data_IF_903227025056
#
_entry.id   IF_903227025056
#
_cell.length_a   1.000
_cell.length_b   1.000
_cell.length_c   1.000
_cell.angle_alpha   90.00
_cell.angle_beta   90.00
_cell.angle_gamma   90.00
#
_symmetry.space_group_name_H-M   'P 1'
#
loop_
_entity.id
_entity.type
_entity.pdbx_description
1 polymer ?
#
# COMPACT_ATOMS: atom_id res chain seq x y z
N UNK A 1 17.17 -6.77 -25.67
CA UNK A 1 17.29 -5.05 -26.64
C UNK A 1 17.31 -5.26 -27.93
N UNK A 2 18.35 -5.55 -28.80
CA UNK A 2 18.61 -5.73 -29.98
C UNK A 2 17.65 -6.52 -31.01
N UNK A 3 17.30 -7.31 -30.28
CA UNK A 3 16.65 -8.92 -30.93
C UNK A 3 15.37 -8.95 -30.61
N UNK A 4 14.84 -8.28 -29.38
CA UNK A 4 13.18 -7.84 -29.31
C UNK A 4 12.93 -6.21 -29.89
N UNK A 5 13.77 -5.62 -30.33
CA UNK A 5 13.31 -5.10 -31.32
C UNK A 5 13.35 -3.10 -30.20
N UNK A 6 13.46 -3.18 -29.29
CA UNK A 6 12.89 -2.68 -28.02
C UNK A 6 14.54 -1.45 -27.65
N UNK A 7 13.87 -0.76 -28.26
CA UNK A 7 15.32 0.83 -28.06
C UNK A 7 16.21 0.50 -26.54
N UNK A 8 17.08 1.05 -26.68
CA UNK A 8 18.03 1.08 -25.59
C UNK A 8 18.01 1.87 -24.46
N UNK A 9 17.85 1.38 -23.36
CA UNK A 9 17.76 2.49 -22.00
C UNK A 9 19.08 2.22 -21.51
N UNK A 10 19.12 3.14 -20.39
CA UNK A 10 20.31 2.92 -19.15
C UNK A 10 19.54 1.66 -18.04
N UNK A 11 20.47 0.38 -17.92
CA UNK A 11 19.70 -0.52 -16.79
C UNK A 11 19.43 0.36 -15.48
N UNK A 12 19.66 1.63 -15.09
CA UNK A 12 19.28 2.12 -14.50
C UNK A 12 17.35 2.12 -14.64
N UNK A 13 17.14 1.98 -15.22
CA UNK A 13 16.03 2.14 -16.18
C UNK A 13 14.79 1.38 -15.34
N UNK A 14 15.25 0.02 -15.64
CA UNK A 14 14.76 -1.14 -15.35
C UNK A 14 14.53 -1.03 -13.53
N UNK A 15 15.08 -0.73 -12.68
CA UNK A 15 15.13 -0.60 -11.26
C UNK A 15 13.76 0.31 -10.82
N UNK A 16 13.49 1.51 -11.88
CA UNK A 16 11.98 1.77 -11.28
C UNK A 16 11.08 1.25 -12.00
N UNK A 17 10.89 0.54 -13.01
CA UNK A 17 9.98 -0.37 -13.66
C UNK A 17 9.50 -1.46 -12.50
N UNK A 18 10.88 -2.16 -12.11
CA UNK A 18 10.58 -3.29 -10.89
C UNK A 18 9.52 -2.97 -9.64
N UNK A 19 10.61 -1.12 -9.22
CA UNK A 19 9.87 -0.77 -7.98
C UNK A 19 8.37 -0.59 -7.92
N UNK A 20 8.14 0.33 -8.79
CA UNK A 20 6.44 0.35 -9.55
C UNK A 20 6.10 -0.67 -9.39
N UNK A 21 5.90 -1.85 -10.42
CA UNK A 21 5.09 -3.40 -10.05
C UNK A 21 5.19 -3.86 -8.97
N UNK A 22 6.22 -4.26 -8.40
CA UNK A 22 6.49 -4.68 -7.37
C UNK A 22 5.07 -3.73 -5.93
N UNK A 23 5.26 -2.92 -6.00
CA UNK A 23 4.24 -1.72 -5.10
C UNK A 23 2.72 -1.81 -5.46
N UNK A 24 2.59 -1.86 -6.81
CA UNK A 24 1.47 -1.73 -7.55
C UNK A 24 0.97 -3.36 -7.03
N UNK A 25 1.66 -4.46 -7.18
CA UNK A 25 1.66 -6.05 -6.60
C UNK A 25 1.14 -6.37 -4.74
N UNK A 26 1.29 -5.01 -4.23
CA UNK A 26 1.41 -4.69 -3.25
C UNK A 26 2.87 -5.34 -2.23
N UNK A 27 3.87 -5.59 -2.80
CA UNK A 27 4.84 -5.87 -2.06
C UNK A 27 5.67 -4.99 -0.80
N UNK A 28 5.89 -5.73 0.12
CA UNK A 28 6.75 -4.57 1.18
C UNK A 28 7.88 -3.88 1.00
N UNK A 29 7.74 -2.83 0.91
CA UNK A 29 8.81 -1.33 1.01
C UNK A 29 10.02 -1.69 0.82
N UNK A 30 10.20 -2.44 2.31
CA UNK A 30 11.55 -2.68 2.78
C UNK A 30 12.29 -3.63 1.76
N UNK A 31 11.33 -5.53 1.54
CA UNK A 31 11.92 -5.72 0.53
C UNK A 31 11.96 -5.77 -1.03
N UNK A 32 11.45 -4.62 -1.05
CA UNK A 32 11.71 -4.06 -2.76
C UNK A 32 12.89 -3.08 -2.61
N UNK A 33 13.13 -2.32 -1.41
CA UNK A 33 14.87 -1.91 -1.07
C UNK A 33 16.03 -2.71 -0.69
N UNK A 34 15.80 -3.93 -0.39
CA UNK A 34 16.77 -4.79 -0.03
C UNK A 34 17.00 -5.06 -1.15
N UNK A 35 16.13 -5.68 -1.93
CA UNK A 35 16.48 -6.19 -3.56
C UNK A 35 17.03 -5.21 -4.20
N UNK A 36 16.85 -3.99 -4.42
CA UNK A 36 17.53 -2.52 -5.22
C UNK A 36 18.93 -2.59 -4.44
N UNK A 37 19.31 -3.03 -3.35
CA UNK A 37 20.92 -3.08 -3.04
C UNK A 37 20.26 -1.35 -2.01
N UNK A 38 19.16 -0.97 -1.21
CA UNK A 38 19.39 0.17 -0.53
C UNK A 38 19.43 -0.54 1.11
N UNK A 39 19.98 0.16 1.72
CA UNK A 39 20.38 -0.25 3.36
C UNK A 39 18.55 0.10 4.11
N UNK A 40 17.81 1.01 3.83
CA UNK A 40 16.59 1.85 3.97
C UNK A 40 15.75 2.07 2.97
N UNK A 41 13.85 1.65 3.26
CA UNK A 41 13.05 1.80 2.97
C UNK A 41 12.90 3.62 2.43
N UNK A 42 13.61 4.47 2.96
CA UNK A 42 13.23 5.47 3.04
C UNK A 42 12.97 6.30 1.23
N UNK A 43 14.39 5.58 0.93
CA UNK A 43 14.22 5.77 -0.83
C UNK A 43 12.79 5.37 -1.44
N UNK A 44 12.54 4.26 -1.30
CA UNK A 44 10.89 3.81 -1.70
C UNK A 44 9.81 4.61 -1.47
N UNK A 45 9.92 5.02 -0.31
CA UNK A 45 8.66 6.03 0.26
C UNK A 45 9.06 6.95 -0.38
N UNK A 46 10.10 7.73 -0.20
CA UNK A 46 10.38 9.03 -0.52
C UNK A 46 9.83 9.26 -2.24
N UNK A 47 10.39 8.04 -2.72
CA UNK A 47 10.30 8.48 -4.67
C UNK A 47 8.79 7.98 -5.03
N UNK A 48 8.01 7.18 -4.27
CA UNK A 48 7.06 6.23 -5.36
C UNK A 48 5.98 6.72 -3.95
N UNK A 49 5.64 6.95 -2.79
CA UNK A 49 4.94 7.67 -1.78
C UNK A 49 3.90 8.21 -2.00
N UNK A 50 3.97 9.23 -3.00
CA UNK A 50 2.99 10.25 -4.07
C UNK A 50 2.31 9.82 -4.71
N UNK A 51 2.45 8.24 -5.54
CA UNK A 51 1.42 7.20 -6.01
C UNK A 51 0.93 5.85 -5.82
N UNK A 52 1.28 6.22 -4.19
CA UNK A 52 0.38 4.84 -3.30
C UNK A 52 -1.51 5.10 -3.47
N UNK A 53 -1.48 6.25 -3.20
CA UNK A 53 -2.91 6.81 -3.30
C UNK A 53 -4.14 5.84 -4.26
N UNK A 54 -3.51 5.88 -5.48
CA UNK A 54 -4.24 5.16 -6.14
C UNK A 54 -4.53 3.64 -6.12
N UNK A 55 -3.51 3.26 -5.73
CA UNK A 55 -3.87 1.67 -5.09
C UNK A 55 -4.34 1.37 -4.12
N UNK A 56 -5.00 2.27 -3.31
CA UNK A 56 -5.41 2.03 -2.07
C UNK A 56 -6.82 1.26 -1.49
N UNK A 57 -7.73 1.76 -3.20
CA UNK A 57 -9.15 1.26 -3.26
C UNK A 57 -8.84 -0.16 -3.72
N UNK A 58 -8.07 -0.35 -4.57
CA UNK A 58 -7.66 -1.87 -4.98
C UNK A 58 -7.41 -2.93 -3.67
N UNK A 59 -6.41 -2.81 -3.36
CA UNK A 59 -6.04 -3.12 -1.78
C UNK A 59 -6.77 -3.51 -0.83
N UNK A 60 -7.45 -2.43 -0.47
CA UNK A 60 -8.85 -2.23 0.56
C UNK A 60 -9.90 -3.20 -0.24
N UNK A 61 -9.85 -3.48 -1.28
CA UNK A 61 -11.08 -4.55 -1.91
C UNK A 61 -10.17 -6.13 -1.66
N UNK A 62 -9.07 -5.81 -1.86
CA UNK A 62 -8.38 -7.61 -1.81
C UNK A 62 -8.21 -7.83 -0.02
N UNK A 63 -8.00 -6.86 0.79
CA UNK A 63 -7.98 -6.89 1.99
C UNK A 63 -9.68 -7.80 2.37
N UNK A 64 -10.27 -6.62 1.84
CA UNK A 64 -12.25 -7.19 2.53
C UNK A 64 -12.37 -8.75 1.96
N UNK A 65 -11.99 -8.90 0.33
CA UNK A 65 -12.20 -9.98 0.14
C UNK A 65 -11.42 -11.63 0.91
N UNK A 66 -10.28 -11.34 1.57
CA UNK A 66 -9.66 -11.95 2.72
C UNK A 66 -10.54 -12.29 3.90
N UNK A 67 -10.83 -10.74 4.06
CA UNK A 67 -11.16 -10.75 5.60
C UNK A 67 -12.20 -11.53 5.57
N UNK A 68 -13.17 -11.32 4.97
CA UNK A 68 -14.87 -11.91 4.47
C UNK A 68 -14.56 -13.37 4.38
N UNK A 69 -13.45 -13.95 3.95
CA UNK A 69 -13.44 -15.47 3.66
C UNK A 69 -13.06 -16.07 5.10
N UNK A 70 -12.71 -15.44 6.00
CA UNK A 70 -11.39 -15.81 6.57
C UNK A 70 -11.69 -15.24 8.39
N UNK A 71 -12.79 -13.94 8.60
CA UNK A 71 -12.49 -13.16 9.26
C UNK A 71 -14.26 -14.49 9.83
N UNK A 72 -13.95 -14.43 11.82
CA UNK A 72 -15.54 -15.18 12.62
C UNK A 72 -16.63 -14.05 11.94
N UNK A 73 -17.50 -14.42 11.57
CA UNK A 73 -18.66 -13.49 11.86
C UNK A 73 -18.69 -13.04 13.23
N UNK A 74 -18.36 -12.02 13.42
CA UNK A 74 -18.46 -11.35 15.33
C UNK A 74 -19.88 -10.60 14.64
N UNK A 75 -20.78 -10.55 15.54
CA UNK A 75 -21.63 -9.84 15.76
C UNK A 75 -21.23 -8.36 16.23
N UNK A 76 -20.95 -7.23 15.33
CA UNK A 76 -20.69 -5.97 16.17
C UNK A 76 -21.87 -5.65 17.21
N UNK A 77 -21.27 -5.39 18.54
CA UNK A 77 -21.87 -5.17 19.16
C UNK A 77 -22.39 -3.81 18.99
N UNK A 78 -23.71 -3.02 19.71
CA UNK A 78 -24.46 -2.09 19.45
C UNK A 78 -23.86 -0.96 19.71
N UNK A 79 -22.13 -1.10 20.08
CA UNK A 79 -21.12 0.17 20.45
C UNK A 79 -20.80 0.94 19.81
N UNK A 80 -21.25 1.11 18.20
CA UNK A 80 -20.90 1.63 17.14
C UNK A 80 -21.64 3.31 17.97
N UNK A 81 -23.13 2.95 18.87
CA UNK A 81 -23.52 4.23 18.97
C UNK A 81 -22.58 4.89 20.44
N UNK A 82 -21.96 4.11 20.85
CA UNK A 82 -21.22 4.50 22.06
C UNK A 82 -19.64 5.35 21.42
N UNK A 83 -19.54 4.78 20.67
CA UNK A 83 -17.86 5.15 19.98
C UNK A 83 -18.64 6.61 19.21
N UNK A 84 -19.79 6.83 19.06
CA UNK A 84 -20.50 8.20 18.21
C UNK A 84 -20.61 8.90 18.93
N UNK A 85 -21.30 8.84 19.97
CA UNK A 85 -21.24 9.70 21.18
C UNK A 85 -20.18 10.01 21.86
N UNK A 86 -19.08 9.22 21.86
CA UNK A 86 -17.77 9.79 22.67
C UNK A 86 -16.90 10.97 21.61
N UNK A 87 -17.04 10.94 20.07
CA UNK A 87 -16.85 11.39 19.02
C UNK A 87 -17.48 12.49 18.73
N UNK A 88 -19.21 12.68 19.46
CA UNK A 88 -19.99 14.02 19.32
C UNK A 88 -19.89 14.67 20.48
N UNK A 89 -19.71 13.81 21.69
CA UNK A 89 -19.88 15.31 22.87
C UNK A 89 -18.11 15.54 23.33
N UNK A 90 -17.07 15.42 22.20
CA UNK A 90 -15.62 16.50 22.23
C UNK A 90 -15.63 17.34 21.50
N UNK A 91 -16.86 18.10 21.86
CA UNK A 91 -16.83 19.66 21.22
C UNK A 91 -17.14 20.67 22.41
N UNK A 92 -17.07 19.49 23.83
CA UNK A 92 -17.43 20.83 24.76
C UNK A 92 -16.33 20.17 25.88
N UNK A 93 -15.00 20.22 25.83
CA UNK A 93 -14.16 21.04 26.93
C UNK A 93 -13.02 21.48 26.31
N UNK A 94 -12.54 22.79 27.21
CA UNK A 94 -12.40 24.40 27.12
C UNK A 94 -11.17 24.80 25.83
#
# INVERSE_FOLDING_TARGET
MKRAGIRARKAYQSRHTYACWALSAGANPTFIASQMGHSSASMVYNVYGAWMPECSVTQVAMLNNVLNARAPDVPQSDQEDEIKLYFQNDKAYP
#
